data_IF_377916485990
#
_entry.id   IF_377916485990
#
_cell.length_a   1.000
_cell.length_b   1.000
_cell.length_c   1.000
_cell.angle_alpha   90.00
_cell.angle_beta   90.00
_cell.angle_gamma   90.00
#
_symmetry.space_group_name_H-M   'P 1'
#
loop_
_entity.id
_entity.type
_entity.pdbx_description
1 polymer ?
#
# COMPACT_ATOMS: atom_id res chain seq x y z
N UNK A 1 8.17 15.94 -11.07
CA UNK A 1 6.61 15.15 -10.30
C UNK A 1 6.66 13.49 -10.64
N UNK A 2 7.15 13.10 -9.06
CA UNK A 2 7.38 11.89 -9.06
C UNK A 2 7.12 11.52 -7.10
N UNK A 3 6.37 11.50 -6.72
CA UNK A 3 5.64 11.43 -5.24
C UNK A 3 5.42 9.91 -5.12
N UNK A 4 4.70 9.72 -6.50
CA UNK A 4 4.23 8.03 -6.33
C UNK A 4 5.70 6.82 -6.61
N UNK A 5 6.13 6.12 -5.85
CA UNK A 5 7.28 5.53 -5.72
C UNK A 5 7.25 4.49 -7.18
N UNK A 6 7.26 4.78 -8.50
CA UNK A 6 7.48 4.35 -9.62
C UNK A 6 6.18 2.90 -9.46
N UNK A 7 5.21 3.20 -9.07
CA UNK A 7 3.90 2.23 -8.48
C UNK A 7 3.38 2.57 -9.84
N UNK A 8 2.54 1.57 -10.20
CA UNK A 8 1.88 1.32 -11.30
C UNK A 8 0.13 2.26 -10.72
N UNK A 9 -0.62 2.12 -11.57
CA UNK A 9 -1.65 3.01 -11.03
C UNK A 9 -2.66 1.58 -10.22
N UNK A 10 -2.61 0.16 -10.78
CA UNK A 10 -2.89 -0.51 -9.79
C UNK A 10 -2.19 -0.79 -8.59
N UNK A 11 -0.91 -0.77 -8.52
CA UNK A 11 -0.57 -0.64 -7.03
C UNK A 11 -0.33 0.10 -6.31
N UNK A 12 -0.43 1.44 -6.68
CA UNK A 12 -1.05 2.62 -5.67
C UNK A 12 -2.71 2.69 -5.22
N UNK A 13 -3.36 2.05 -5.80
CA UNK A 13 -4.46 1.37 -5.56
C UNK A 13 -4.58 0.35 -4.32
N UNK A 14 -4.01 -0.24 -4.79
CA UNK A 14 -3.89 -1.59 -3.60
C UNK A 14 -3.32 -1.39 -2.61
N UNK A 15 -2.45 -0.48 -2.79
CA UNK A 15 -1.44 0.49 -1.42
C UNK A 15 -2.58 1.04 -0.59
N UNK A 16 -3.83 1.90 -1.25
CA UNK A 16 -4.83 3.10 -0.47
C UNK A 16 -5.29 1.59 -0.41
N UNK A 17 -5.79 0.81 -0.69
CA UNK A 17 -6.82 -0.47 0.41
C UNK A 17 -6.42 -1.14 1.07
N UNK A 18 -5.00 -1.57 1.25
CA UNK A 18 -4.16 -2.02 2.43
C UNK A 18 -4.41 -0.64 3.26
N UNK A 19 -4.22 0.21 3.09
CA UNK A 19 -3.97 1.83 3.99
C UNK A 19 -5.65 1.59 4.85
N UNK A 20 -6.31 0.84 4.41
CA UNK A 20 -7.76 1.27 4.99
C UNK A 20 -8.25 0.17 5.56
N UNK A 21 -6.86 -0.85 6.05
CA UNK A 21 -7.34 -2.47 6.58
C UNK A 21 -8.14 -3.30 6.33
N UNK A 22 -8.52 -4.09 7.16
CA UNK A 22 -9.68 -5.40 6.72
C UNK A 22 -11.18 -4.67 6.75
N UNK A 23 -11.88 -5.02 5.40
CA UNK A 23 -12.05 -5.72 4.86
C UNK A 23 -10.95 -5.51 3.61
N UNK A 24 -10.76 -4.37 2.80
CA UNK A 24 -9.81 -3.75 1.64
C UNK A 24 -9.39 -4.63 1.50
N UNK A 25 -8.43 -4.50 2.70
CA UNK A 25 -6.80 -4.82 2.42
C UNK A 25 -6.58 -6.57 1.92
N UNK A 26 -7.80 -7.57 2.58
CA UNK A 26 -7.80 -8.71 1.82
C UNK A 26 -8.40 -9.02 0.82
N UNK A 27 -8.64 -8.40 0.11
CA UNK A 27 -9.39 -7.60 -1.33
C UNK A 27 -8.20 -7.60 -2.48
N UNK A 28 -6.86 -7.30 -1.62
CA UNK A 28 -5.36 -6.66 -2.26
C UNK A 28 -4.78 -8.34 -3.34
N UNK A 29 -5.03 -8.69 -4.62
CA UNK A 29 -4.05 -9.86 -5.14
C UNK A 29 -2.81 -10.20 -4.36
N UNK A 30 -3.00 -10.92 -4.03
CA UNK A 30 -1.22 -11.71 -3.48
C UNK A 30 0.23 -11.18 -4.08
N UNK A 31 0.19 -11.16 -5.44
CA UNK A 31 0.85 -10.53 -6.39
C UNK A 31 1.52 -9.44 -6.24
N UNK A 32 0.57 -8.59 -6.05
CA UNK A 32 0.49 -7.31 -5.55
C UNK A 32 1.18 -7.23 -4.32
N UNK A 33 0.46 -7.71 -3.41
CA UNK A 33 0.68 -7.52 -1.94
C UNK A 33 2.11 -7.84 -1.71
N UNK A 34 2.44 -8.85 -2.38
CA UNK A 34 4.26 -9.60 -2.50
C UNK A 34 5.02 -8.29 -2.86
N UNK A 35 4.61 -7.58 -3.88
CA UNK A 35 5.60 -6.53 -4.49
C UNK A 35 5.78 -5.18 -3.24
N UNK A 36 4.47 -5.21 -3.01
CA UNK A 36 4.64 -4.26 -1.66
C UNK A 36 5.41 -4.00 -0.79
N UNK A 37 4.64 -5.33 -0.08
CA UNK A 37 6.34 -5.81 1.17
C UNK A 37 7.27 -5.92 0.28
N UNK A 38 7.88 -6.51 -0.71
CA UNK A 38 9.40 -6.42 -1.85
C UNK A 38 9.74 -4.70 -1.18
N UNK A 39 8.79 -4.05 -1.57
CA UNK A 39 9.69 -2.52 -1.81
C UNK A 39 9.23 -2.03 -0.25
N UNK A 40 8.89 -2.28 1.06
CA UNK A 40 9.12 -2.28 2.04
C UNK A 40 7.63 -1.18 2.59
N UNK A 41 6.49 -1.14 1.78
CA UNK A 41 5.29 -0.18 1.57
C UNK A 41 4.45 -1.17 2.52
N UNK A 42 4.14 -2.84 2.55
CA UNK A 42 3.29 -3.65 3.19
C UNK A 42 3.88 -4.17 3.98
N UNK A 43 3.06 -4.06 5.10
CA UNK A 43 3.86 -5.32 5.99
C UNK A 43 2.19 -6.99 5.93
N UNK A 44 3.07 -8.07 6.46
CA UNK A 44 1.81 -8.98 6.97
C UNK A 44 2.05 -8.64 8.56
N UNK A 45 0.54 -8.31 8.94
CA UNK A 45 -0.07 -8.02 9.95
C UNK A 45 -0.85 -9.40 10.59
N UNK A 46 -0.79 -9.88 11.93
CA UNK A 46 -1.92 -10.64 12.19
C UNK A 46 -3.27 -10.71 11.92
N UNK A 47 -3.99 -11.45 10.85
CA UNK A 47 -5.36 -10.95 10.04
C UNK A 47 -5.73 -10.24 9.11
N UNK A 48 -4.57 -8.97 9.10
CA UNK A 48 -4.82 -8.53 7.62
C UNK A 48 -3.72 -7.84 6.99
N UNK A 49 -3.48 -7.70 6.07
CA UNK A 49 -1.98 -6.77 5.39
C UNK A 49 -2.02 -5.56 5.35
N UNK A 50 -1.49 -4.66 6.48
CA UNK A 50 -1.37 -2.95 6.85
C UNK A 50 -0.17 -2.71 5.76
N UNK A 51 -0.49 -0.92 5.81
CA UNK A 51 0.89 -0.30 5.24
C UNK A 51 2.14 -0.45 6.12
N UNK A 52 3.47 0.05 5.63
CA UNK A 52 4.30 0.49 6.37
C UNK A 52 4.32 1.44 6.99
N UNK A 53 4.97 1.88 8.14
CA UNK A 53 5.45 3.75 8.47
C UNK A 53 6.01 4.61 7.20
N UNK A 54 7.06 3.89 6.09
CA UNK A 54 7.08 4.91 4.88
C UNK A 54 5.90 4.65 3.89
N UNK A 55 5.12 3.63 4.08
CA UNK A 55 3.97 4.03 3.09
C UNK A 55 3.09 5.23 3.32
N UNK A 56 2.69 5.26 4.73
CA UNK A 56 1.76 5.81 5.22
C UNK A 56 1.96 7.21 5.02
N UNK A 57 3.24 7.80 5.30
CA UNK A 57 3.86 9.33 5.48
C UNK A 57 4.32 9.55 3.53
N UNK A 58 4.15 8.46 2.82
CA UNK A 58 3.69 8.70 0.93
C UNK A 58 1.88 8.80 0.86
N UNK A 59 1.46 8.14 1.43
CA UNK A 59 -0.28 8.15 1.37
C UNK A 59 -0.58 10.02 1.94
N UNK A 60 -0.28 10.08 3.08
CA UNK A 60 -0.57 11.67 3.87
C UNK A 60 0.04 12.59 2.74
N UNK A 61 1.41 12.55 2.15
CA UNK A 61 1.65 13.22 1.32
C UNK A 61 0.85 13.96 0.37
N UNK A 62 0.46 12.50 -0.42
CA UNK A 62 -0.23 12.62 -1.60
C UNK A 62 -1.73 13.19 -1.62
N UNK A 63 -2.23 13.09 -0.39
CA UNK A 63 -3.67 13.92 -0.02
C UNK A 63 -3.65 14.90 0.25
N UNK A 64 -2.26 16.34 0.74
CA UNK A 64 -1.97 17.25 0.73
C UNK A 64 -1.78 17.82 -0.73
N UNK A 65 -1.42 17.34 -1.35
CA UNK A 65 -1.53 17.96 -3.35
C UNK A 65 -2.63 17.78 -3.87
#
# INVERSE_FOLDING_TARGET
MQDRLDLTDEEWEALLRVSRGAPESRLVPRTILERLIEMGLAVEARGAPSVSPRARRIITRSRER
#
